data_IF_710593504215
#
_entry.id   IF_710593504215
#
_cell.length_a   1.000
_cell.length_b   1.000
_cell.length_c   1.000
_cell.angle_alpha   90.00
_cell.angle_beta   90.00
_cell.angle_gamma   90.00
#
_symmetry.space_group_name_H-M   'P 1'
#
loop_
_entity.id
_entity.type
_entity.pdbx_description
1 polymer ?
#
# COMPACT_ATOMS: atom_id res chain seq x y z
N UNK A 1 -14.32 -21.27 19.98
CA UNK A 1 -14.48 -20.29 19.49
C UNK A 1 -13.85 -20.45 17.97
N UNK A 2 -14.38 -20.13 16.68
CA UNK A 2 -14.39 -20.68 15.52
C UNK A 2 -13.16 -20.01 14.83
N UNK A 3 -12.58 -20.46 14.13
CA UNK A 3 -11.51 -20.12 13.04
C UNK A 3 -12.27 -19.17 11.96
N UNK A 4 -12.23 -18.03 11.90
CA UNK A 4 -12.88 -17.18 10.76
C UNK A 4 -11.82 -17.39 8.99
N UNK A 5 -12.63 -17.81 8.27
CA UNK A 5 -12.63 -17.93 7.03
C UNK A 5 -11.67 -16.90 6.52
N UNK A 6 -10.58 -17.70 5.65
CA UNK A 6 -9.67 -16.84 5.12
C UNK A 6 -10.40 -16.27 3.77
N UNK A 7 -10.68 -14.70 3.70
CA UNK A 7 -10.89 -13.80 2.56
C UNK A 7 -9.00 -13.48 2.81
N UNK A 8 -8.91 -13.48 1.66
CA UNK A 8 -7.14 -12.71 1.52
C UNK A 8 -7.25 -11.35 1.84
N UNK A 9 -7.14 -11.26 3.32
CA UNK A 9 -6.97 -10.23 4.18
C UNK A 9 -5.55 -9.89 3.30
N UNK A 10 -5.51 -8.50 3.16
CA UNK A 10 -4.26 -7.84 3.01
C UNK A 10 -3.19 -7.67 4.01
N UNK A 11 -2.21 -8.23 4.13
CA UNK A 11 -1.66 -8.39 5.49
C UNK A 11 -1.37 -7.19 6.05
N UNK A 12 -0.91 -7.01 7.34
CA UNK A 12 -0.91 -5.46 7.63
C UNK A 12 0.33 -4.82 6.65
N UNK A 13 -0.13 -3.40 6.56
CA UNK A 13 0.52 -2.42 5.64
C UNK A 13 1.36 -1.46 6.39
N UNK A 14 2.39 -1.53 6.30
CA UNK A 14 3.51 -0.21 6.67
C UNK A 14 3.29 1.37 5.25
N UNK A 15 2.96 2.56 5.38
CA UNK A 15 2.98 3.70 5.39
C UNK A 15 4.46 4.25 5.85
N UNK A 16 4.74 4.81 4.79
CA UNK A 16 6.03 5.93 4.97
C UNK A 16 5.62 7.17 4.08
N UNK A 17 5.31 8.19 4.79
CA UNK A 17 5.51 9.46 4.21
C UNK A 17 6.85 10.47 4.43
N UNK A 18 7.22 10.37 2.85
CA UNK A 18 8.19 11.59 2.69
C UNK A 18 8.00 12.78 1.95
N UNK A 19 7.84 14.35 2.76
CA UNK A 19 7.69 15.55 2.21
C UNK A 19 9.02 16.11 1.38
N UNK A 20 9.23 16.17 -0.07
CA UNK A 20 9.86 17.03 -0.82
C UNK A 20 9.13 18.33 -0.84
N UNK A 21 9.71 19.87 -0.66
CA UNK A 21 8.93 20.80 -0.83
C UNK A 21 7.18 20.46 -0.63
N UNK A 22 6.75 20.94 -1.81
CA UNK A 22 5.24 21.09 -2.11
C UNK A 22 5.05 18.79 -2.21
N UNK A 23 5.41 18.36 -2.71
CA UNK A 23 5.10 16.90 -3.06
C UNK A 23 5.45 15.69 -1.62
N UNK A 24 4.35 15.01 -1.58
CA UNK A 24 4.26 13.81 -0.29
C UNK A 24 4.88 12.63 -1.14
N UNK A 25 5.98 11.86 -1.34
CA UNK A 25 6.05 10.38 -1.33
C UNK A 25 5.80 9.44 -0.23
N UNK A 26 4.67 8.56 -0.65
CA UNK A 26 4.28 7.63 -0.15
C UNK A 26 4.78 6.31 -0.74
N UNK A 27 5.14 5.77 0.32
CA UNK A 27 5.46 4.24 0.45
C UNK A 27 4.25 3.58 0.81
N UNK A 28 4.12 2.02 -0.01
CA UNK A 28 2.96 1.44 0.83
C UNK A 28 3.60 -0.20 0.73
N UNK A 29 3.96 -0.84 1.97
CA UNK A 29 5.03 -2.19 1.96
C UNK A 29 3.85 -2.84 2.75
N UNK A 30 3.83 -4.36 2.30
CA UNK A 30 3.07 -5.16 2.78
C UNK A 30 3.93 -6.19 3.48
N UNK A 31 3.47 -6.67 5.05
CA UNK A 31 4.37 -6.94 5.76
C UNK A 31 4.62 -8.29 5.46
N UNK A 32 4.10 -8.79 4.95
CA UNK A 32 4.13 -10.24 4.76
C UNK A 32 4.98 -10.82 3.23
N UNK A 33 4.80 -9.87 2.10
CA UNK A 33 5.81 -10.71 0.92
C UNK A 33 7.10 -9.73 0.89
N UNK A 34 6.99 -8.38 1.70
CA UNK A 34 7.92 -7.58 1.34
C UNK A 34 7.90 -6.83 0.11
N UNK A 35 6.62 -6.58 -0.57
CA UNK A 35 6.64 -6.20 -1.80
C UNK A 35 6.26 -4.62 -1.46
N UNK A 36 7.19 -3.31 -1.78
CA UNK A 36 6.76 -2.04 -1.65
C UNK A 36 6.36 -1.53 -3.00
N UNK A 37 5.68 -0.62 -3.17
CA UNK A 37 5.21 0.46 -4.12
C UNK A 37 5.25 1.54 -3.18
N UNK A 38 5.52 2.99 -3.98
CA UNK A 38 5.70 4.08 -4.39
C UNK A 38 5.06 4.85 -5.22
N UNK A 39 4.24 5.88 -4.29
CA UNK A 39 3.32 7.22 -5.39
C UNK A 39 4.07 8.68 -5.05
N UNK A 40 3.53 9.15 -5.45
CA UNK A 40 3.87 10.89 -5.33
C UNK A 40 3.40 11.44 -5.54
N UNK A 41 1.98 12.24 -4.60
CA UNK A 41 1.28 13.24 -4.64
C UNK A 41 1.68 14.70 -4.23
N UNK A 42 0.61 15.77 -4.26
CA UNK A 42 0.81 16.58 -3.61
C UNK A 42 0.89 16.91 -2.16
N UNK A 43 1.49 17.57 -1.40
CA UNK A 43 1.61 17.45 -0.13
C UNK A 43 0.49 18.14 0.81
N UNK A 44 -0.43 18.99 -0.12
CA UNK A 44 -1.79 19.59 0.56
C UNK A 44 -2.65 18.48 0.29
N UNK A 45 -2.70 17.20 -0.03
CA UNK A 45 -3.96 16.32 -0.36
C UNK A 45 -3.85 16.08 0.89
N UNK A 46 -5.02 15.27 1.40
CA UNK A 46 -5.27 14.56 2.58
C UNK A 46 -4.56 13.16 2.91
N UNK A 47 -3.63 13.20 4.05
CA UNK A 47 -2.77 11.68 3.84
C UNK A 47 -3.54 10.26 3.54
N UNK A 48 -4.96 10.33 4.03
CA UNK A 48 -6.20 9.27 3.64
C UNK A 48 -5.88 8.94 2.42
N UNK A 49 -6.10 10.01 1.12
CA UNK A 49 -6.24 9.85 0.17
C UNK A 49 -4.73 9.46 -0.75
N UNK A 50 -4.04 9.38 -0.14
CA UNK A 50 -2.24 9.40 -0.77
C UNK A 50 -2.40 7.62 -0.05
N UNK A 51 -2.66 7.34 0.98
CA UNK A 51 -2.43 5.98 1.67
C UNK A 51 -3.43 5.22 0.58
N UNK A 52 -5.03 5.71 0.11
CA UNK A 52 -5.77 4.87 -0.34
C UNK A 52 -5.04 4.56 -1.91
N UNK A 53 -4.52 5.50 -2.43
CA UNK A 53 -3.90 5.52 -3.96
C UNK A 53 -2.49 4.34 -3.91
N UNK A 54 -2.20 4.84 -2.72
CA UNK A 54 -0.96 3.81 -2.56
C UNK A 54 -1.20 2.21 -2.57
N UNK A 55 -2.44 1.95 -1.69
CA UNK A 55 -2.53 0.80 -0.91
C UNK A 55 -3.38 0.27 -2.53
N UNK A 56 -3.91 0.97 -3.28
CA UNK A 56 -4.48 0.46 -4.00
C UNK A 56 -3.40 -0.34 -5.42
N UNK A 57 -2.49 0.69 -5.59
CA UNK A 57 -1.26 0.40 -6.27
C UNK A 57 -0.97 -0.79 -5.42
N UNK A 58 -0.75 -0.86 -4.49
CA UNK A 58 0.45 -2.19 -3.62
C UNK A 58 -0.33 -3.72 -4.56
N UNK A 59 -2.06 -3.60 -4.06
CA UNK A 59 -2.82 -4.37 -4.54
C UNK A 59 -3.14 -4.77 -5.76
N UNK A 60 -2.71 -4.25 -6.97
CA UNK A 60 -2.44 -4.47 -8.08
C UNK A 60 -1.25 -4.95 -8.41
N UNK A 61 0.13 -5.00 -7.59
CA UNK A 61 1.51 -5.45 -7.84
C UNK A 61 1.26 -6.98 -7.32
N UNK A 62 0.66 -7.12 -5.41
CA UNK A 62 0.28 -8.23 -5.54
C UNK A 62 -0.20 -9.13 -6.35
N UNK A 63 -1.36 -8.81 -6.75
CA UNK A 63 -1.89 -9.42 -7.69
C UNK A 63 -1.62 -9.86 -8.89
N UNK A 64 -0.73 -8.92 -9.85
CA UNK A 64 0.49 -9.67 -10.87
C UNK A 64 1.52 -10.22 -10.07
N UNK A 65 2.02 -10.43 -9.08
CA UNK A 65 2.88 -11.20 -8.42
C UNK A 65 2.58 -12.68 -8.58
N UNK A 66 1.06 -12.72 -8.09
CA UNK A 66 0.66 -14.09 -7.64
C UNK A 66 -0.16 -14.26 -8.75
N UNK A 67 -0.36 -14.10 -9.65
CA UNK A 67 -0.57 -14.52 -11.40
C UNK A 67 0.17 -14.83 -12.16
N UNK A 68 1.14 -14.69 -11.70
CA UNK A 68 2.42 -14.81 -12.38
C UNK A 68 3.30 -16.05 -12.14
N UNK A 69 3.03 -16.55 -11.47
CA UNK A 69 3.46 -18.17 -10.89
C UNK A 69 2.72 -18.86 -11.52
#
# INVERSE_FOLDING_TARGET
>A
MTGRTQDPVLGEVYFEFTQVGRSMKVAAIDAHTGVEVSIVGPAACPQSQLENLALKKLRKRLEVINSGN
#
